data_IF_196703875836
#
_entry.id   IF_196703875836
#
_cell.length_a   1.000
_cell.length_b   1.000
_cell.length_c   1.000
_cell.angle_alpha   90.00
_cell.angle_beta   90.00
_cell.angle_gamma   90.00
#
_symmetry.space_group_name_H-M   'P 1'
#
loop_
_entity.id
_entity.type
_entity.pdbx_description
1 polymer ?
#
# COMPACT_ATOMS: atom_id res chain seq x y z
N UNK A 1 6.51 -6.17 -9.04
CA UNK A 1 5.19 -7.14 -8.58
C UNK A 1 5.35 -7.94 -7.34
N UNK A 2 6.69 -8.53 -6.95
CA UNK A 2 7.19 -9.26 -5.86
C UNK A 2 6.74 -8.27 -4.57
N UNK A 3 7.31 -6.79 -5.02
CA UNK A 3 7.06 -5.83 -3.69
C UNK A 3 6.30 -6.02 -3.15
N UNK A 4 4.62 -5.68 -4.20
CA UNK A 4 3.72 -5.29 -3.29
C UNK A 4 3.44 -5.91 -2.37
N UNK A 5 3.42 -7.37 -3.03
CA UNK A 5 2.84 -8.57 -2.14
C UNK A 5 3.94 -9.02 -0.80
N UNK A 6 4.88 -8.51 -0.78
CA UNK A 6 5.85 -8.20 0.70
C UNK A 6 5.15 -7.35 1.64
N UNK A 7 4.57 -6.16 0.56
CA UNK A 7 4.56 -4.45 1.95
C UNK A 7 3.15 -5.16 2.10
N UNK A 8 2.09 -6.22 0.97
CA UNK A 8 0.98 -6.52 1.81
C UNK A 8 0.94 -7.51 2.95
N UNK A 9 1.76 -8.46 2.94
CA UNK A 9 1.86 -9.44 3.99
C UNK A 9 2.53 -8.63 5.04
N UNK A 10 3.30 -7.77 5.37
CA UNK A 10 4.40 -6.99 6.25
C UNK A 10 3.03 -6.38 7.13
N UNK A 11 2.08 -5.57 6.31
CA UNK A 11 1.08 -4.82 6.74
C UNK A 11 0.16 -5.66 7.37
N UNK A 12 0.00 -6.79 7.23
CA UNK A 12 -1.32 -7.88 7.51
C UNK A 12 -2.31 -7.77 7.31
N UNK A 13 -2.20 -7.77 5.34
CA UNK A 13 -3.10 -7.12 4.42
C UNK A 13 -3.56 -8.58 3.98
N UNK A 14 -4.95 -9.32 3.67
CA UNK A 14 -4.92 -10.36 2.90
C UNK A 14 -5.10 -10.00 1.32
N UNK A 15 -4.80 -8.58 1.41
CA UNK A 15 -5.76 -8.69 -0.26
C UNK A 15 -4.50 -7.49 -0.56
N UNK A 16 -3.86 -7.17 -1.78
CA UNK A 16 -3.09 -6.23 -2.42
C UNK A 16 -4.12 -5.06 -3.20
N UNK A 17 -3.97 -4.06 -2.11
CA UNK A 17 -4.39 -2.60 -2.32
C UNK A 17 -4.06 -1.42 -3.45
N UNK A 18 -4.27 -1.10 -4.11
CA UNK A 18 -3.46 0.50 -4.64
C UNK A 18 -2.76 0.87 -4.28
N UNK A 19 -2.51 1.07 -2.70
CA UNK A 19 -1.63 1.57 -2.02
C UNK A 19 -0.48 0.64 -2.08
N UNK A 20 -0.36 -0.35 -1.97
CA UNK A 20 0.93 -1.30 -1.93
C UNK A 20 1.18 -1.62 -3.68
N UNK A 21 0.95 -1.54 -4.12
CA UNK A 21 1.04 -0.98 -5.41
C UNK A 21 1.54 0.67 -6.19
N UNK A 22 1.63 1.18 -5.29
CA UNK A 22 1.79 2.65 -5.54
C UNK A 22 3.10 2.52 -4.72
N UNK A 23 3.23 1.85 -3.42
CA UNK A 23 4.77 1.82 -2.24
C UNK A 23 5.46 0.83 -3.46
N UNK A 24 5.27 -0.36 -4.10
CA UNK A 24 6.05 -1.24 -4.68
C UNK A 24 6.64 -0.17 -6.22
N UNK A 25 5.72 1.05 -6.70
CA UNK A 25 6.33 1.62 -7.72
C UNK A 25 7.32 3.14 -7.33
N UNK A 26 6.93 3.10 -6.02
CA UNK A 26 8.15 4.19 -5.54
C UNK A 26 9.59 3.73 -4.97
N UNK A 27 9.39 2.14 -4.76
CA UNK A 27 10.21 1.79 -4.06
C UNK A 27 11.19 1.05 -5.13
N UNK A 28 10.68 0.59 -6.09
CA UNK A 28 11.16 0.54 -7.66
C UNK A 28 11.52 1.90 -7.63
N UNK A 29 13.25 1.52 -7.83
CA UNK A 29 14.47 2.84 -8.08
C UNK A 29 14.73 3.03 -9.49
N UNK A 30 13.72 2.50 -10.39
CA UNK A 30 13.79 2.54 -11.63
C UNK A 30 12.49 2.09 -12.31
N UNK A 31 12.23 2.96 -13.89
CA UNK A 31 10.78 3.17 -14.18
C UNK A 31 10.12 4.39 -14.48
N UNK A 32 9.17 4.70 -15.04
CA UNK A 32 8.61 5.66 -15.50
C UNK A 32 8.09 6.70 -13.79
N UNK A 33 7.31 5.93 -13.19
CA UNK A 33 6.77 6.65 -11.76
C UNK A 33 8.48 6.89 -10.92
N UNK A 34 9.52 6.90 -11.14
CA UNK A 34 10.54 7.12 -10.32
C UNK A 34 10.98 8.68 -11.16
N UNK A 35 11.04 8.44 -12.95
CA UNK A 35 11.48 9.37 -13.73
C UNK A 35 10.25 10.50 -13.47
N UNK A 36 8.98 10.30 -13.67
CA UNK A 36 7.91 11.29 -13.52
C UNK A 36 8.13 12.24 -12.38
N UNK A 37 8.37 11.25 -10.82
CA UNK A 37 8.18 11.75 -9.85
C UNK A 37 10.29 12.57 -9.55
N UNK A 38 10.68 12.32 -10.04
CA UNK A 38 12.10 12.48 -10.15
C UNK A 38 12.03 14.23 -10.52
N UNK A 39 11.45 13.95 -11.96
CA UNK A 39 11.30 15.47 -12.66
C UNK A 39 10.89 16.13 -12.46
N UNK A 40 9.93 15.83 -11.60
CA UNK A 40 9.13 17.26 -10.50
C UNK A 40 9.90 17.50 -9.11
N UNK A 41 10.82 17.12 -8.99
CA UNK A 41 11.62 17.12 -7.99
C UNK A 41 11.14 17.18 -6.37
N UNK A 42 10.20 16.11 -6.61
CA UNK A 42 9.53 15.12 -5.57
C UNK A 42 10.25 14.43 -4.61
N UNK A 43 10.95 14.67 -3.88
CA UNK A 43 11.27 13.78 -2.66
C UNK A 43 10.82 12.61 -2.66
N UNK A 44 11.18 10.87 -3.15
CA UNK A 44 10.28 9.54 -2.77
C UNK A 44 10.16 9.39 -1.18
N UNK A 45 10.88 9.88 -0.49
CA UNK A 45 10.26 9.84 1.57
C UNK A 45 8.65 10.60 1.48
N UNK A 46 8.42 11.55 0.45
CA UNK A 46 7.41 12.67 1.44
C UNK A 46 6.08 11.31 0.61
N UNK A 47 6.07 10.96 -0.28
CA UNK A 47 5.04 10.23 -0.85
C UNK A 47 4.57 8.83 -0.05
N UNK A 48 6.32 8.35 -0.21
CA UNK A 48 5.81 7.18 0.97
C UNK A 48 5.51 6.97 2.09
N UNK A 49 5.96 8.40 2.89
CA UNK A 49 5.45 8.68 4.30
C UNK A 49 3.54 8.63 4.05
N UNK A 50 3.03 9.42 2.90
CA UNK A 50 2.02 9.90 3.17
C UNK A 50 0.95 8.70 2.80
N UNK A 51 1.66 7.63 2.19
CA UNK A 51 0.50 6.27 1.81
C UNK A 51 0.60 5.14 2.90
N UNK A 52 1.54 5.41 3.85
CA UNK A 52 1.96 4.42 4.85
C UNK A 52 1.26 5.26 5.87
N UNK A 53 1.77 6.12 6.18
CA UNK A 53 0.22 6.89 7.14
C UNK A 53 -1.31 6.59 6.82
N UNK A 54 -1.71 6.71 5.36
CA UNK A 54 -3.10 6.52 4.62
C UNK A 54 -3.74 5.10 4.74
N UNK A 55 -2.68 4.33 4.95
CA UNK A 55 -2.89 3.16 5.22
C UNK A 55 -2.98 2.37 6.29
N UNK A 56 -2.05 3.23 7.23
CA UNK A 56 -1.77 3.28 8.73
C UNK A 56 -3.46 3.66 9.65
N UNK A 57 -4.27 4.63 8.92
CA UNK A 57 -5.50 5.28 8.74
C UNK A 57 -6.93 4.12 8.40
N UNK A 58 -6.58 3.52 7.46
CA UNK A 58 -7.21 2.60 6.34
C UNK A 58 -7.61 1.51 7.41
N UNK A 59 -6.79 0.89 7.90
CA UNK A 59 -6.80 -0.50 8.69
C UNK A 59 -7.65 -0.27 9.81
N UNK A 60 -8.94 0.62 9.97
CA UNK A 60 -9.57 0.57 10.53
C UNK A 60 -10.87 -0.21 10.22
N UNK A 61 -10.43 -0.59 8.66
CA UNK A 61 -11.95 -0.71 7.94
C UNK A 61 -11.80 -2.31 7.43
N UNK A 62 -10.56 -3.12 7.79
CA UNK A 62 -10.73 -4.88 7.38
C UNK A 62 -10.96 -5.68 8.63
N UNK A 63 -11.29 -5.01 9.34
CA UNK A 63 -11.42 -5.84 10.89
C UNK A 63 -12.80 -6.17 10.62
N UNK A 64 -14.09 -6.27 10.07
CA UNK A 64 -15.79 -7.21 9.77
C UNK A 64 -15.34 -8.62 10.39
N UNK A 65 -15.41 -8.54 11.45
CA UNK A 65 -15.84 -9.91 12.06
C UNK A 65 -16.91 -9.98 11.13
N UNK A 66 -16.84 -10.78 10.28
CA UNK A 66 -18.45 -11.23 9.67
C UNK A 66 -18.45 -12.66 10.98
N UNK A 67 -19.27 -11.96 11.65
CA UNK A 67 -20.03 -12.82 12.32
C UNK A 67 -21.11 -14.24 12.26
N UNK A 68 -20.20 -14.88 11.34
CA UNK A 68 -21.00 -16.39 11.13
C UNK A 68 -22.24 -16.64 12.04
N UNK A 69 -23.35 -16.19 11.67
CA UNK A 69 -24.30 -16.97 12.86
C UNK A 69 -25.33 -17.16 11.73
N UNK A 70 -24.94 -19.24 11.54
CA UNK A 70 -26.47 -19.79 11.28
C UNK A 70 -26.96 -19.70 11.60
N UNK A 71 -28.75 -19.46 11.34
CA UNK A 71 -29.40 -19.55 11.97
C UNK A 71 -30.35 -20.91 11.85
N UNK A 72 -31.07 -21.56 12.66
CA UNK A 72 -31.52 -22.69 12.44
C UNK A 72 -32.52 -22.89 11.40
#
# INVERSE_FOLDING_TARGET
MEISLLEARNLNHNYINPEHVLLALIRESEGVAFTILGNHGVDFDRPRKEILASISGSDEHTGIKTSFRPTP
#
